data_IF_944065205052
#
_entry.id   IF_944065205052
#
_cell.length_a   1.000
_cell.length_b   1.000
_cell.length_c   1.000
_cell.angle_alpha   90.00
_cell.angle_beta   90.00
_cell.angle_gamma   90.00
#
_symmetry.space_group_name_H-M   'P 1'
#
loop_
_entity.id
_entity.type
_entity.pdbx_description
1 polymer ?
#
# COMPACT_ATOMS: atom_id res chain seq x y z
N UNK A 1 5.56 8.44 9.36
CA UNK A 1 5.35 9.65 9.49
C UNK A 1 4.55 9.13 11.05
N UNK A 2 5.89 10.40 11.77
CA UNK A 2 5.09 10.47 13.04
C UNK A 2 4.63 11.62 13.58
N UNK A 3 3.61 11.67 14.44
CA UNK A 3 3.25 12.78 14.81
C UNK A 3 3.57 13.00 16.09
N UNK A 4 3.88 14.21 16.63
CA UNK A 4 4.32 14.72 18.38
C UNK A 4 5.82 13.85 18.66
N UNK A 5 6.60 13.73 17.99
CA UNK A 5 7.92 12.92 17.73
C UNK A 5 8.51 13.40 19.31
N UNK A 6 8.52 12.44 20.18
CA UNK A 6 9.34 12.60 21.86
C UNK A 6 8.16 13.27 22.76
N UNK A 7 7.05 13.57 21.84
CA UNK A 7 5.92 13.68 23.43
C UNK A 7 5.45 12.62 23.47
N UNK A 8 4.10 13.06 24.69
CA UNK A 8 3.50 11.70 25.72
C UNK A 8 2.42 10.94 24.78
N UNK A 9 1.61 11.58 23.64
CA UNK A 9 0.80 11.46 22.46
C UNK A 9 1.42 11.06 20.91
N UNK A 10 2.75 10.75 21.16
CA UNK A 10 3.30 10.63 19.74
C UNK A 10 2.72 9.31 19.52
N UNK A 11 2.44 9.33 17.70
CA UNK A 11 1.71 8.70 16.98
C UNK A 11 2.36 8.00 15.65
N UNK A 12 3.02 7.31 15.34
CA UNK A 12 3.33 6.68 13.77
C UNK A 12 2.57 6.26 12.95
N UNK A 13 2.46 6.57 11.91
CA UNK A 13 1.05 6.21 10.70
C UNK A 13 2.32 6.33 9.38
N UNK A 14 1.94 4.88 8.91
CA UNK A 14 2.75 4.10 8.17
C UNK A 14 1.99 4.88 7.06
N UNK A 15 2.59 6.02 5.69
CA UNK A 15 1.85 6.16 4.77
C UNK A 15 2.76 5.69 3.42
N UNK A 16 2.07 4.89 2.87
CA UNK A 16 2.71 4.52 1.33
C UNK A 16 1.53 4.68 0.11
N UNK A 17 2.16 4.31 -0.89
CA UNK A 17 0.82 4.08 -2.12
C UNK A 17 -0.23 3.01 -1.63
N UNK A 18 -1.58 3.32 -1.89
CA UNK A 18 -3.14 3.24 -1.16
C UNK A 18 -3.49 2.13 -2.23
N UNK A 19 -2.52 1.90 -3.59
CA UNK A 19 -3.07 0.93 -4.43
C UNK A 19 -4.79 1.12 -4.48
N UNK A 20 -5.09 2.19 -5.13
CA UNK A 20 -6.66 2.43 -5.20
C UNK A 20 -7.54 1.64 -6.15
N UNK A 21 -8.52 1.61 -6.06
CA UNK A 21 -8.96 0.94 -7.20
C UNK A 21 -9.54 1.42 -8.74
N UNK A 22 -10.56 2.83 -7.86
CA UNK A 22 -10.85 4.24 -8.28
C UNK A 22 -9.16 5.13 -8.33
N UNK A 23 -8.21 4.96 -9.30
CA UNK A 23 -7.04 5.69 -9.08
C UNK A 23 -6.87 6.89 -9.43
N UNK A 24 -6.84 7.83 -8.86
CA UNK A 24 -6.54 9.35 -9.58
C UNK A 24 -5.77 9.49 -10.17
N UNK A 25 -4.34 9.10 -9.58
CA UNK A 25 -3.23 9.40 -10.25
C UNK A 25 -3.22 8.81 -11.99
N UNK A 26 -4.10 7.69 -12.24
CA UNK A 26 -4.14 6.93 -13.54
C UNK A 26 -5.15 7.90 -14.18
N UNK A 27 -6.73 8.45 -13.75
CA UNK A 27 -7.17 9.19 -14.20
C UNK A 27 -6.72 10.40 -14.57
N UNK A 28 -5.68 11.09 -14.08
CA UNK A 28 -5.14 12.55 -14.58
C UNK A 28 -3.91 12.67 -15.38
N UNK A 29 -3.19 10.90 -15.57
CA UNK A 29 -2.09 11.31 -16.54
C UNK A 29 -2.28 11.37 -18.16
N UNK A 30 -1.62 12.69 -18.63
CA UNK A 30 -1.43 13.02 -20.34
C UNK A 30 -0.92 11.34 -21.17
N UNK A 31 -0.24 10.55 -20.91
CA UNK A 31 0.71 10.12 -21.77
C UNK A 31 0.03 8.40 -21.39
N UNK A 32 -1.26 8.45 -20.01
CA UNK A 32 -1.97 6.99 -20.08
C UNK A 32 -0.02 5.98 -19.49
N UNK A 33 0.41 6.62 -18.54
CA UNK A 33 1.71 5.66 -17.93
C UNK A 33 1.30 4.66 -17.04
N UNK A 34 0.01 5.04 -16.56
CA UNK A 34 -0.07 4.07 -15.36
C UNK A 34 -1.19 2.69 -15.77
N UNK A 35 -0.92 1.75 -15.17
CA UNK A 35 -2.06 1.00 -15.25
C UNK A 35 -2.38 -0.16 -14.13
N UNK A 36 -3.48 -0.62 -13.99
CA UNK A 36 -3.35 -1.84 -13.22
C UNK A 36 -3.57 -3.15 -13.04
N UNK A 37 -2.29 -3.79 -12.54
CA UNK A 37 -2.74 -5.48 -12.30
C UNK A 37 -3.94 -6.23 -12.11
N UNK A 38 -4.07 -7.47 -12.38
CA UNK A 38 -4.78 -8.31 -11.90
C UNK A 38 -5.23 -8.82 -10.81
N UNK A 39 -4.21 -8.26 -10.10
CA UNK A 39 -3.95 -8.56 -8.54
C UNK A 39 -4.78 -6.82 -7.97
N UNK A 40 -4.53 -6.33 -8.65
CA UNK A 40 -4.84 -4.60 -8.13
C UNK A 40 -4.31 -3.90 -7.54
N UNK A 41 -2.71 -4.16 -8.00
CA UNK A 41 -1.59 -3.30 -8.14
C UNK A 41 -1.70 -2.15 -8.97
N UNK A 42 -1.43 -0.93 -8.55
CA UNK A 42 -1.41 0.07 -9.58
C UNK A 42 -0.20 0.30 -9.75
N UNK A 43 0.13 0.26 -11.08
CA UNK A 43 1.87 0.06 -11.57
C UNK A 43 1.94 1.64 -12.66
N UNK A 44 3.27 2.01 -12.91
CA UNK A 44 3.75 2.82 -13.78
C UNK A 44 4.79 2.21 -14.85
N UNK A 45 4.68 2.74 -15.82
CA UNK A 45 5.71 2.92 -17.38
C UNK A 45 6.83 4.41 -17.07
N UNK A 46 8.20 3.87 -16.47
CA UNK A 46 8.75 5.06 -16.50
C UNK A 46 9.32 5.36 -17.48
N UNK A 47 9.12 4.54 -18.62
CA UNK A 47 9.37 5.46 -20.44
C UNK A 47 8.27 6.38 -20.80
N UNK A 48 6.90 6.08 -20.33
CA UNK A 48 6.22 6.88 -20.72
C UNK A 48 5.81 8.43 -20.14
N UNK A 49 6.57 8.05 -18.58
CA UNK A 49 6.17 9.23 -17.95
C UNK A 49 7.11 10.45 -18.22
N UNK A 50 6.55 10.83 -18.20
CA UNK A 50 7.05 12.79 -18.57
C UNK A 50 7.26 13.83 -17.15
N UNK A 51 6.67 13.00 -16.56
CA UNK A 51 7.67 13.88 -15.31
C UNK A 51 6.90 15.10 -14.85
N UNK A 52 5.73 15.04 -15.59
CA UNK A 52 4.23 16.20 -15.50
C UNK A 52 3.82 16.57 -14.24
N UNK A 53 3.74 15.76 -13.58
CA UNK A 53 3.36 15.91 -11.18
C UNK A 53 2.38 16.16 -11.57
N UNK A 54 1.01 15.99 -12.38
CA UNK A 54 -0.04 15.85 -12.07
C UNK A 54 -0.60 14.87 -11.19
N UNK A 55 0.07 13.49 -11.18
CA UNK A 55 -0.38 12.49 -9.84
C UNK A 55 -0.10 12.81 -9.14
N UNK A 56 0.77 13.85 -8.70
CA UNK A 56 0.94 14.43 -7.04
C UNK A 56 0.22 15.04 -6.79
N UNK A 57 -0.46 15.64 -7.60
CA UNK A 57 -1.75 16.30 -7.06
C UNK A 57 -2.68 16.08 -6.99
N UNK A 58 -3.47 15.13 -7.64
CA UNK A 58 -4.38 14.36 -7.58
C UNK A 58 -4.15 12.96 -6.37
N UNK A 59 -3.29 12.94 -6.04
CA UNK A 59 -3.04 11.58 -5.47
C UNK A 59 -3.47 12.21 -3.55
N UNK A 60 -4.30 11.71 -3.07
CA UNK A 60 -4.85 12.25 -1.67
C UNK A 60 -4.11 11.92 -1.09
N UNK A 61 -2.87 11.03 -1.14
CA UNK A 61 -1.92 10.14 0.13
C UNK A 61 -0.46 11.14 -0.47
N UNK A 62 -0.68 11.67 -1.41
CA UNK A 62 1.00 11.92 -2.29
C UNK A 62 2.28 11.31 -2.55
N UNK A 63 1.12 10.19 -2.83
CA UNK A 63 2.27 8.83 -2.97
C UNK A 63 3.01 8.95 -4.23
N UNK A 64 2.46 9.56 -5.30
CA UNK A 64 4.33 9.69 -6.35
C UNK A 64 5.29 10.84 -5.52
N UNK A 65 6.25 10.71 -6.18
CA UNK A 65 7.65 11.00 -5.47
C UNK A 65 8.61 11.07 -6.64
N UNK A 66 9.31 12.51 -7.49
CA UNK A 66 9.49 12.75 -8.12
C UNK A 66 11.28 13.35 -7.65
N UNK A 67 12.30 12.83 -8.57
CA UNK A 67 14.06 13.27 -8.77
C UNK A 67 13.86 14.67 -8.10
N UNK A 68 13.26 15.41 -8.51
CA UNK A 68 13.61 17.20 -8.48
C UNK A 68 12.47 17.56 -8.16
N UNK A 69 12.26 18.51 -7.07
CA UNK A 69 11.04 19.15 -7.04
C UNK A 69 10.28 20.79 -7.15
N UNK A 70 11.27 21.09 -7.98
CA UNK A 70 10.81 22.37 -8.71
C UNK A 70 9.78 22.32 -9.44
N UNK A 71 8.82 23.48 -9.20
CA UNK A 71 7.45 23.74 -9.70
C UNK A 71 7.54 23.83 -11.40
N UNK A 72 8.60 24.27 -11.78
CA UNK A 72 8.52 24.34 -13.43
C UNK A 72 9.85 23.27 -14.22
N UNK A 73 9.30 22.89 -14.91
CA UNK A 73 10.55 21.88 -15.71
C UNK A 73 9.90 20.35 -15.73
N UNK A 74 10.87 19.67 -16.07
CA UNK A 74 10.61 17.98 -15.63
C UNK A 74 11.03 17.60 -14.90
N UNK A 75 10.69 17.34 -13.79
CA UNK A 75 10.41 16.69 -12.25
C UNK A 75 11.39 15.71 -12.34
N UNK A 76 12.04 15.17 -13.44
CA UNK A 76 12.09 13.30 -13.52
C UNK A 76 11.32 12.52 -13.75
N UNK A 77 11.45 11.17 -13.41
CA UNK A 77 10.55 9.97 -13.72
C UNK A 77 9.86 9.81 -12.89
N UNK A 78 8.84 9.54 -12.17
CA UNK A 78 7.59 9.82 -11.53
C UNK A 78 8.13 8.37 -10.34
N UNK A 79 8.18 8.34 -9.20
CA UNK A 79 8.10 6.71 -8.68
C UNK A 79 7.30 6.96 -7.69
N UNK A 80 7.14 5.53 -7.24
CA UNK A 80 5.65 5.78 -5.96
C UNK A 80 6.02 3.84 -4.89
N UNK A 81 5.80 3.36 -4.12
CA UNK A 81 5.29 2.37 -3.49
C UNK A 81 4.80 1.84 -5.00
N UNK A 82 5.56 0.00 -5.33
CA UNK A 82 4.74 -0.43 -6.26
C UNK A 82 4.49 -1.88 -5.49
N UNK A 83 4.14 -1.80 -4.12
CA UNK A 83 3.91 -3.13 -3.34
C UNK A 83 5.27 -4.18 -3.92
N UNK A 84 6.05 -3.52 -4.10
CA UNK A 84 7.42 -4.86 -4.20
C UNK A 84 7.31 -5.18 -5.92
N UNK A 85 6.01 -4.94 -6.55
CA UNK A 85 6.31 -5.63 -7.90
C UNK A 85 6.81 -4.80 -8.80
N UNK A 86 7.48 -5.36 -10.25
CA UNK A 86 8.01 -4.43 -10.96
C UNK A 86 7.38 -4.46 -12.25
N UNK A 87 7.85 -3.58 -13.25
CA UNK A 87 7.19 -3.04 -13.94
C UNK A 87 6.88 -3.96 -15.45
N UNK A 88 6.35 -3.06 -16.53
CA UNK A 88 6.18 -3.44 -18.09
C UNK A 88 7.11 -3.97 -19.08
N UNK A 89 8.57 -3.89 -17.95
CA UNK A 89 9.71 -4.23 -18.97
C UNK A 89 10.11 -4.94 -19.20
N UNK A 90 10.62 -5.35 -20.12
CA UNK A 90 10.40 -7.32 -21.31
C UNK A 90 11.80 -8.29 -20.43
N UNK A 91 12.90 -7.41 -20.16
CA UNK A 91 14.24 -8.18 -19.40
C UNK A 91 13.92 -8.00 -18.45
N UNK A 92 14.43 -9.35 -17.29
CA UNK A 92 14.47 -8.82 -16.21
C UNK A 92 15.64 -8.25 -15.35
N UNK A 93 16.79 -7.51 -16.39
CA UNK A 93 17.68 -6.45 -15.50
C UNK A 93 17.34 -5.44 -15.99
N UNK A 94 16.29 -4.83 -16.60
CA UNK A 94 15.87 -3.54 -16.73
C UNK A 94 14.86 -3.26 -15.62
N UNK A 95 14.03 -4.38 -15.47
CA UNK A 95 12.89 -4.47 -14.46
C UNK A 95 13.67 -3.92 -12.87
N UNK A 96 15.03 -5.07 -12.96
CA UNK A 96 15.37 -4.18 -11.95
C UNK A 96 16.05 -3.17 -11.71
N UNK A 97 16.76 -2.57 -12.62
CA UNK A 97 17.43 -1.26 -12.74
C UNK A 97 16.14 -0.21 -12.67
N UNK A 98 14.98 -0.31 -12.97
CA UNK A 98 13.68 0.08 -12.84
C UNK A 98 13.04 0.54 -11.84
N UNK A 99 12.78 -0.75 -11.22
CA UNK A 99 11.49 -1.04 -10.51
C UNK A 99 12.31 -1.77 -8.82
N UNK A 100 13.64 -2.48 -8.98
CA UNK A 100 13.87 -3.01 -8.15
C UNK A 100 13.62 -4.39 -8.03
N UNK A 101 13.66 -5.22 -6.80
CA UNK A 101 13.32 -7.10 -6.77
C UNK A 101 11.66 -7.02 -7.32
N UNK A 102 11.32 -7.52 -8.44
CA UNK A 102 9.77 -7.90 -8.63
C UNK A 102 9.10 -9.50 -7.47
N UNK A 103 8.99 -8.66 -6.30
CA UNK A 103 8.74 -10.12 -4.87
C UNK A 103 7.68 -10.39 -5.34
N UNK A 104 6.92 -9.74 -6.30
CA UNK A 104 5.23 -10.63 -6.17
C UNK A 104 5.19 -11.34 -7.05
N UNK A 105 5.92 -11.40 -8.01
CA UNK A 105 6.50 -12.73 -9.06
C UNK A 105 6.98 -13.38 -8.72
N UNK A 106 7.94 -13.46 -7.43
CA UNK A 106 8.05 -14.46 -6.83
C UNK A 106 7.33 -15.21 -5.99
N UNK A 107 6.63 -14.97 -5.59
CA UNK A 107 4.75 -15.10 -4.72
C UNK A 107 5.40 -14.70 -3.56
N UNK A 108 6.04 -13.93 -3.02
CA UNK A 108 6.89 -13.30 -1.82
C UNK A 108 5.92 -12.34 -1.50
N UNK A 109 5.73 -11.76 -0.27
CA UNK A 109 5.16 -10.60 0.37
C UNK A 109 6.27 -9.26 -0.19
N UNK A 110 5.95 -8.30 -0.48
CA UNK A 110 6.37 -7.07 -0.35
C UNK A 110 7.38 -6.70 1.32
N UNK A 111 8.61 -6.27 0.95
CA UNK A 111 9.53 -5.99 1.88
C UNK A 111 9.03 -5.17 3.11
N UNK A 112 8.71 -4.85 2.89
CA UNK A 112 8.28 -3.71 4.77
C UNK A 112 7.45 -3.91 4.79
N UNK A 113 6.58 -5.09 4.55
CA UNK A 113 5.15 -6.44 5.20
C UNK A 113 6.07 -7.25 5.96
N UNK A 114 6.85 -8.01 4.73
CA UNK A 114 7.42 -9.36 5.50
C UNK A 114 8.91 -8.85 7.05
N UNK A 115 9.65 -7.47 6.87
CA UNK A 115 10.38 -7.17 7.50
C UNK A 115 9.91 -6.47 8.62
N UNK A 116 8.45 -6.37 8.50
CA UNK A 116 7.78 -5.28 9.97
C UNK A 116 8.19 -6.63 10.90
N UNK A 117 8.54 -6.20 12.24
CA UNK A 117 9.18 -6.81 13.43
C UNK A 117 8.01 -6.90 14.19
N UNK A 118 7.02 -5.66 14.15
CA UNK A 118 5.94 -5.94 14.88
C UNK A 118 4.70 -6.28 14.28
N UNK A 119 4.75 -6.23 13.07
CA UNK A 119 3.56 -6.67 12.38
C UNK A 119 2.03 -5.91 12.23
N UNK A 120 2.73 -4.53 12.37
CA UNK A 120 1.83 -4.00 12.05
C UNK A 120 1.60 -3.54 10.25
N UNK A 121 2.78 -3.66 9.35
CA UNK A 121 2.26 -3.59 7.94
C UNK A 121 2.05 -5.23 7.76
N UNK A 122 0.90 -5.31 6.78
CA UNK A 122 -0.22 -6.58 6.72
C UNK A 122 0.11 -6.32 5.62
N UNK A 123 0.47 -7.77 4.79
CA UNK A 123 0.04 -7.37 3.06
C UNK A 123 -0.46 -9.28 2.69
N UNK A 124 -1.11 -9.35 1.47
CA UNK A 124 -1.49 -10.73 1.29
C UNK A 124 -2.71 -10.25 0.20
N UNK A 125 -3.73 -11.34 0.32
CA UNK A 125 -4.99 -11.36 -0.02
C UNK A 125 -5.94 -10.35 0.90
N UNK A 126 -6.65 -9.26 -0.23
CA UNK A 126 -7.35 -8.23 0.44
C UNK A 126 -8.48 -9.15 1.99
N UNK A 127 -9.31 -10.39 1.46
CA UNK A 127 -10.19 -10.83 2.13
C UNK A 127 -9.16 -11.36 3.25
N UNK A 128 -8.03 -12.05 3.41
CA UNK A 128 -7.36 -12.56 5.22
C UNK A 128 -6.87 -11.05 5.62
N UNK A 129 -6.52 -10.49 4.72
CA UNK A 129 -5.94 -9.47 5.77
C UNK A 129 -7.21 -8.23 6.38
N UNK A 130 -8.60 -8.29 5.27
CA UNK A 130 -9.72 -7.78 6.52
C UNK A 130 -9.97 -8.67 7.46
N UNK A 131 -9.69 -10.06 7.68
CA UNK A 131 -10.07 -10.72 8.66
C UNK A 131 -9.50 -10.73 9.79
N UNK A 132 -7.68 -10.42 9.44
CA UNK A 132 -6.60 -10.06 10.54
C UNK A 132 -7.77 -8.61 11.23
N UNK A 133 -7.73 -7.86 10.20
CA UNK A 133 -8.06 -6.18 10.42
C UNK A 133 -9.30 -6.35 11.62
N UNK A 134 -10.41 -6.89 11.49
CA UNK A 134 -11.66 -7.60 12.26
C UNK A 134 -11.20 -7.72 13.54
N UNK A 135 -10.51 -9.04 13.33
CA UNK A 135 -10.01 -9.51 14.60
C UNK A 135 -9.28 -8.85 15.73
N UNK A 136 -8.08 -7.68 15.24
CA UNK A 136 -7.75 -6.66 15.84
C UNK A 136 -8.36 -6.04 16.57
N UNK A 137 -9.14 -5.21 15.89
CA UNK A 137 -10.32 -4.19 16.57
C UNK A 137 -11.10 -4.61 17.28
N UNK A 138 -11.33 -6.08 17.24
CA UNK A 138 -12.60 -6.21 18.68
C UNK A 138 -11.41 -6.74 19.70
N UNK A 139 -10.30 -7.36 19.30
CA UNK A 139 -9.46 -7.37 20.58
C UNK A 139 -9.01 -6.06 21.54
N UNK A 140 -9.10 -5.07 20.46
CA UNK A 140 -8.22 -3.57 20.92
C UNK A 140 -9.82 -2.99 21.90
N UNK A 141 -10.80 -3.63 21.64
CA UNK A 141 -12.08 -3.20 22.34
C UNK A 141 -12.50 -1.87 21.54
N UNK A 142 -12.44 -1.52 20.39
CA UNK A 142 -12.48 -0.24 20.13
C UNK A 142 -14.27 0.12 20.11
N UNK A 143 -14.24 1.09 20.89
CA UNK A 143 -15.93 1.35 21.11
C UNK A 143 -17.07 1.21 20.40
N UNK A 144 -16.28 1.85 18.93
CA UNK A 144 -16.87 1.73 17.57
C UNK A 144 -16.59 0.60 16.51
N UNK A 145 -15.41 -0.33 17.16
CA UNK A 145 -14.80 -1.19 16.14
C UNK A 145 -15.98 -2.04 15.53
N UNK A 146 -17.31 -2.32 16.13
CA UNK A 146 -18.53 -2.88 15.46
C UNK A 146 -19.24 -2.29 15.04
N UNK A 147 -19.33 -1.60 13.80
CA UNK A 147 -20.75 -1.28 13.51
C UNK A 147 -22.11 -2.11 12.79
N UNK A 148 -22.12 -2.53 14.22
CA UNK A 148 -23.18 -3.97 14.04
C UNK A 148 -23.20 -3.99 15.77
N UNK A 149 -24.65 -3.65 16.64
CA UNK A 149 -25.39 -4.77 17.57
C UNK A 149 -25.77 -6.10 17.17
N UNK A 150 -24.36 -6.94 16.86
CA UNK A 150 -24.57 -8.35 16.79
C UNK A 150 -24.06 -8.68 17.66
N UNK A 151 -24.69 -9.48 18.84
CA UNK A 151 -24.16 -10.19 19.80
C UNK A 151 -23.76 -11.70 19.53
N UNK A 152 -23.54 -11.78 18.31
CA UNK A 152 -23.22 -13.19 17.69
C UNK A 152 -21.70 -13.06 17.14
N UNK A 153 -21.58 -12.09 17.05
CA UNK A 153 -19.97 -11.89 16.58
C UNK A 153 -19.08 -12.08 17.74
N UNK A 154 -19.53 -12.06 19.28
CA UNK A 154 -18.38 -11.96 20.11
C UNK A 154 -18.76 -14.25 20.30
N UNK A 155 -19.62 -14.49 20.21
CA UNK A 155 -19.53 -15.87 20.42
C UNK A 155 -18.31 -16.75 19.55
N UNK A 156 -18.91 -16.47 18.49
CA UNK A 156 -17.76 -17.12 17.20
C UNK A 156 -16.59 -17.26 17.45
N UNK A 157 -15.90 -15.84 17.74
CA UNK A 157 -14.85 -15.64 18.10
C UNK A 157 -13.80 -16.47 19.24
N UNK A 158 -15.06 -16.37 20.31
CA UNK A 158 -14.00 -16.85 21.73
C UNK A 158 -14.04 -18.53 21.36
N UNK A 159 -15.09 -19.16 20.44
CA UNK A 159 -14.63 -20.47 19.67
C UNK A 159 -13.31 -20.47 18.81
N UNK A 160 -13.28 -19.89 17.77
CA UNK A 160 -12.00 -19.78 17.41
C UNK A 160 -10.65 -19.54 17.94
N UNK A 161 -10.94 -18.63 19.46
CA UNK A 161 -9.84 -19.13 20.44
C UNK A 161 -9.34 -19.86 21.01
N UNK A 162 -10.71 -20.40 21.57
CA UNK A 162 -10.56 -21.88 22.12
C UNK A 162 -10.02 -22.86 21.34
N UNK A 163 -9.94 -23.14 20.09
CA UNK A 163 -9.50 -23.64 19.22
C UNK A 163 -8.29 -24.67 18.83
N UNK A 164 -7.40 -23.11 18.94
CA UNK A 164 -6.30 -22.80 18.21
C UNK A 164 -5.01 -22.74 19.28
N UNK A 165 -5.17 -22.81 20.76
CA UNK A 165 -4.84 -22.80 21.81
C UNK A 165 -4.06 -24.22 22.38
N UNK A 166 -3.31 -24.71 21.44
CA UNK A 166 -2.59 -26.10 21.85
C UNK A 166 -1.08 -25.79 21.89
#
# INVERSE_FOLDING_TARGET
>A
MTLNDGEADEMSISVACMHCDDAPCMAVCPTDCFYKTDDGIVLHDKDLCIGCGYCLYACPFGAPQFPQQDAFGERGKMDKCTFCAGGPAESKEEEYEKYGSNRIAEGKLPLCAEMCSTKALLAGDAQDVADIFRQRVVHRGHKDGAWSNNPQASADNLAYDAAHKG
#
